data_IF_022565958901
#
_entry.id   IF_022565958901
#
_cell.length_a   1.000
_cell.length_b   1.000
_cell.length_c   1.000
_cell.angle_alpha   90.00
_cell.angle_beta   90.00
_cell.angle_gamma   90.00
#
_symmetry.space_group_name_H-M   'P 1'
#
loop_
_entity.id
_entity.type
_entity.pdbx_description
1 polymer ?
#
# COMPACT_ATOMS: atom_id res chain seq x y z
N UNK A 1 -15.56 15.98 2.77
CA UNK A 1 -15.74 14.25 2.60
C UNK A 1 -15.27 13.54 3.91
N UNK A 2 -13.85 13.64 3.94
CA UNK A 2 -13.10 12.73 5.41
C UNK A 2 -13.84 13.08 6.48
N UNK A 3 -14.07 14.49 6.68
CA UNK A 3 -14.54 14.97 7.99
C UNK A 3 -15.73 14.56 8.24
N UNK A 4 -16.56 15.07 7.25
CA UNK A 4 -17.61 14.31 7.22
C UNK A 4 -18.22 12.99 7.76
N UNK A 5 -17.26 12.25 7.23
CA UNK A 5 -17.19 10.57 7.56
C UNK A 5 -16.89 10.31 8.79
N UNK A 6 -15.73 10.64 9.39
CA UNK A 6 -15.24 11.01 10.49
C UNK A 6 -16.21 11.59 11.62
N UNK A 7 -17.46 12.72 11.69
CA UNK A 7 -17.83 13.01 12.69
C UNK A 7 -19.14 12.01 12.55
N UNK A 8 -19.82 11.47 11.64
CA UNK A 8 -20.35 10.03 11.68
C UNK A 8 -20.15 8.96 12.23
N UNK A 9 -18.48 8.68 12.71
CA UNK A 9 -17.81 8.12 13.39
C UNK A 9 -17.23 6.50 12.71
N UNK A 10 -17.16 7.31 11.27
CA UNK A 10 -16.42 6.23 10.28
C UNK A 10 -15.41 5.87 10.25
N UNK A 11 -14.50 4.82 10.07
CA UNK A 11 -12.60 5.17 10.37
C UNK A 11 -12.66 5.49 8.82
N UNK A 12 -11.61 6.32 8.12
CA UNK A 12 -11.17 6.75 6.82
C UNK A 12 -10.77 4.83 5.83
N UNK A 13 -9.81 4.12 6.72
CA UNK A 13 -9.51 2.80 6.35
C UNK A 13 -10.61 1.84 6.17
N UNK A 14 -11.48 1.87 6.92
CA UNK A 14 -12.37 0.58 7.32
C UNK A 14 -13.93 1.21 7.03
N UNK A 15 -14.06 1.87 6.62
CA UNK A 15 -15.45 1.61 6.05
C UNK A 15 -15.65 2.82 5.00
N UNK A 16 -14.53 4.22 5.27
CA UNK A 16 -14.55 5.45 4.34
C UNK A 16 -14.69 5.67 3.26
N UNK A 17 -13.34 5.19 2.52
CA UNK A 17 -12.24 5.95 1.84
C UNK A 17 -13.51 5.33 0.39
N UNK A 18 -14.20 4.06 0.32
CA UNK A 18 -14.76 3.36 -0.56
C UNK A 18 -16.11 4.05 -1.00
N UNK A 19 -17.09 4.17 0.58
CA UNK A 19 -17.57 5.29 -0.09
C UNK A 19 -17.36 6.26 -0.24
N UNK A 20 -16.07 7.44 0.28
CA UNK A 20 -15.85 8.74 -0.82
C UNK A 20 -15.42 8.89 -2.09
N UNK A 21 -14.53 7.54 -2.42
CA UNK A 21 -14.45 7.19 -4.22
C UNK A 21 -15.95 7.03 -4.40
N UNK A 22 -17.29 6.44 -4.30
CA UNK A 22 -18.29 6.20 -4.95
C UNK A 22 -18.97 7.21 -5.18
N UNK A 23 -19.20 8.27 -3.76
CA UNK A 23 -19.98 9.19 -4.16
C UNK A 23 -19.37 10.20 -4.97
N UNK A 24 -17.98 10.85 -5.14
CA UNK A 24 -17.14 11.06 -6.29
C UNK A 24 -17.57 10.69 -7.42
N UNK A 25 -16.97 9.30 -7.55
CA UNK A 25 -17.28 9.06 -9.15
C UNK A 25 -18.95 9.03 -9.73
N UNK A 26 -19.84 8.76 -8.78
CA UNK A 26 -21.33 8.80 -9.38
C UNK A 26 -21.60 10.40 -10.07
N UNK A 27 -21.03 11.19 -9.12
CA UNK A 27 -21.08 12.46 -10.21
C UNK A 27 -20.78 12.26 -11.78
N UNK A 28 -19.99 11.15 -12.02
CA UNK A 28 -19.30 11.79 -13.55
C UNK A 28 -19.59 10.43 -14.45
N UNK A 29 -20.56 9.41 -13.75
CA UNK A 29 -20.53 7.41 -14.49
C UNK A 29 -21.16 8.42 -15.72
N UNK A 30 -21.88 9.23 -16.25
CA UNK A 30 -21.99 9.45 -17.77
C UNK A 30 -21.38 10.06 -18.59
N UNK A 31 -19.81 10.46 -17.93
CA UNK A 31 -18.65 10.53 -18.32
C UNK A 31 -17.67 9.43 -19.32
N UNK A 32 -17.62 8.68 -18.70
CA UNK A 32 -16.66 7.43 -19.17
C UNK A 32 -17.53 6.35 -19.35
N UNK A 33 -17.04 5.59 -19.96
CA UNK A 33 -17.59 3.76 -20.81
C UNK A 33 -17.90 2.53 -19.34
N UNK A 34 -16.85 2.94 -18.40
CA UNK A 34 -16.85 1.97 -17.63
C UNK A 34 -15.75 2.39 -16.49
N UNK A 35 -16.18 1.68 -15.00
CA UNK A 35 -15.66 2.24 -13.80
C UNK A 35 -15.15 1.33 -13.21
N UNK A 36 -14.10 0.85 -13.00
CA UNK A 36 -13.07 -0.08 -12.38
C UNK A 36 -12.32 0.26 -10.95
N UNK A 37 -12.67 -0.05 -9.94
CA UNK A 37 -12.24 0.13 -8.82
C UNK A 37 -10.65 -1.19 -8.50
N UNK A 38 -9.44 -0.32 -8.11
CA UNK A 38 -8.08 -1.09 -8.42
C UNK A 38 -8.33 -1.56 -6.87
N UNK A 39 -7.85 -2.93 -6.70
CA UNK A 39 -7.94 -3.67 -5.43
C UNK A 39 -7.09 -3.36 -4.47
N UNK A 40 -7.31 -3.12 -3.34
CA UNK A 40 -6.42 -3.29 -1.87
C UNK A 40 -5.34 -4.15 -1.84
N UNK A 41 -6.29 -4.91 -1.49
CA UNK A 41 -5.96 -6.47 -1.36
C UNK A 41 -6.10 -7.68 -2.07
N UNK A 42 -5.28 -8.30 -2.22
CA UNK A 42 -5.64 -9.70 -3.07
C UNK A 42 -6.54 -10.34 -2.58
N UNK A 43 -7.08 -11.48 -2.93
CA UNK A 43 -7.93 -12.05 -2.91
C UNK A 43 -7.85 -13.16 -1.67
N UNK A 44 -6.53 -13.34 -1.51
CA UNK A 44 -5.79 -14.31 -0.64
C UNK A 44 -5.70 -13.63 1.09
N UNK A 45 -5.67 -12.47 0.52
CA UNK A 45 -5.43 -11.28 1.99
C UNK A 45 -6.38 -10.26 1.82
N UNK A 46 -7.64 -10.84 1.88
CA UNK A 46 -8.80 -10.12 2.37
C UNK A 46 -8.86 -9.68 3.52
N UNK A 47 -9.20 -8.32 3.91
CA UNK A 47 -9.50 -7.43 5.19
C UNK A 47 -10.74 -7.22 5.50
N UNK A 48 -11.31 -7.79 6.58
CA UNK A 48 -13.34 -6.84 7.02
C UNK A 48 -12.85 -6.58 8.39
N UNK A 49 -13.73 -5.45 7.64
CA UNK A 49 -14.29 -4.20 7.05
C UNK A 49 -13.09 -3.93 6.69
N UNK A 50 -13.19 -3.24 5.36
CA UNK A 50 -12.13 -2.69 4.59
C UNK A 50 -12.99 -1.32 3.25
N UNK A 51 -12.84 -0.29 3.38
CA UNK A 51 -13.66 0.49 2.89
C UNK A 51 -14.44 0.13 1.29
N UNK A 52 -13.33 -0.69 0.79
CA UNK A 52 -13.48 -1.15 -0.65
C UNK A 52 -13.04 -2.69 -0.95
N UNK A 53 -13.85 -3.60 -1.51
CA UNK A 53 -14.00 -4.41 -1.35
C UNK A 53 -14.55 -5.38 -2.18
N UNK A 54 -14.02 -6.48 -2.71
CA UNK A 54 -14.53 -7.67 -4.18
C UNK A 54 -15.93 -7.55 -3.74
N UNK A 55 -16.39 -7.95 -2.72
CA UNK A 55 -17.72 -8.13 -1.98
C UNK A 55 -18.46 -6.98 -2.20
N UNK A 56 -18.14 -5.78 -1.77
CA UNK A 56 -18.89 -4.61 -1.62
C UNK A 56 -19.51 -3.67 -2.79
N UNK A 57 -18.42 -3.80 -3.57
CA UNK A 57 -17.97 -2.62 -4.62
C UNK A 57 -18.71 -2.62 -5.84
N UNK A 58 -19.65 -3.59 -6.10
CA UNK A 58 -20.33 -4.05 -7.39
C UNK A 58 -21.84 -3.26 -6.72
N UNK A 59 -21.99 -3.31 -5.81
CA UNK A 59 -23.23 -2.72 -4.86
C UNK A 59 -23.58 -1.34 -5.40
N UNK A 60 -22.32 -0.79 -5.51
CA UNK A 60 -22.33 0.71 -5.58
C UNK A 60 -22.55 1.22 -7.18
N UNK A 61 -22.93 0.08 -8.21
CA UNK A 61 -23.37 0.41 -9.54
C UNK A 61 -24.65 0.68 -9.36
N UNK A 62 -25.01 1.80 -10.90
CA UNK A 62 -26.05 2.10 -10.89
C UNK A 62 -27.11 1.60 -12.43
N UNK A 63 -27.91 2.33 -12.47
CA UNK A 63 -28.67 1.99 -13.90
C UNK A 63 -27.84 2.34 -14.77
N UNK A 64 -27.20 3.46 -15.06
CA UNK A 64 -26.73 4.01 -15.61
C UNK A 64 -24.71 3.21 -15.79
N UNK A 65 -24.47 2.80 -14.93
CA UNK A 65 -23.00 2.28 -14.85
C UNK A 65 -22.55 1.29 -13.65
N UNK A 66 -22.58 -0.06 -14.06
CA UNK A 66 -21.76 -1.17 -13.23
C UNK A 66 -20.22 -1.18 -12.93
N UNK A 67 -20.08 -0.81 -11.95
CA UNK A 67 -18.66 -1.11 -11.15
C UNK A 67 -18.00 -2.33 -10.93
N UNK A 68 -16.69 -2.11 -11.73
CA UNK A 68 -15.74 -3.40 -11.76
C UNK A 68 -15.05 -3.55 -10.35
N UNK A 69 -14.54 -4.65 -9.59
CA UNK A 69 -13.15 -4.35 -8.32
C UNK A 69 -12.42 -5.44 -10.04
N UNK A 70 -11.28 -4.82 -9.95
CA UNK A 70 -10.05 -5.74 -10.53
C UNK A 70 -8.73 -5.57 -9.74
N UNK A 71 -7.86 -6.57 -9.84
CA UNK A 71 -6.63 -6.61 -9.76
C UNK A 71 -5.98 -7.31 -8.42
N UNK A 72 -7.56 -8.02 -7.74
CA UNK A 72 -7.53 -8.93 -6.36
C UNK A 72 -6.62 -9.84 -6.85
N UNK A 73 -6.44 -10.45 -7.76
CA UNK A 73 -5.52 -11.54 -8.55
C UNK A 73 -4.48 -11.53 -7.96
N UNK A 74 -4.22 -10.71 -7.96
CA UNK A 74 -2.73 -9.96 -7.96
C UNK A 74 -2.49 -9.37 -6.55
N UNK A 75 -1.10 -9.88 -6.11
CA UNK A 75 -0.40 -9.15 -4.86
C UNK A 75 0.18 -7.34 -4.83
N UNK A 76 0.65 -6.96 -4.48
CA UNK A 76 1.17 -5.50 -4.55
C UNK A 76 2.41 -5.77 -5.44
N UNK A 77 3.36 -6.68 -5.23
CA UNK A 77 4.85 -7.28 -5.92
C UNK A 77 3.83 -7.82 -7.61
N UNK A 78 3.07 -8.48 -7.70
CA UNK A 78 2.37 -9.05 -8.84
C UNK A 78 2.09 -7.96 -9.97
N UNK A 79 1.13 -6.73 -9.10
CA UNK A 79 0.90 -5.68 -9.65
C UNK A 79 2.06 -5.00 -10.38
N UNK A 80 2.87 -4.81 -9.25
CA UNK A 80 4.63 -3.85 -9.89
C UNK A 80 5.03 -4.57 -10.87
N UNK A 81 5.08 -5.84 -11.20
CA UNK A 81 5.98 -6.84 -12.25
C UNK A 81 4.92 -6.44 -13.77
N UNK A 82 3.51 -6.03 -13.58
CA UNK A 82 2.95 -5.74 -14.63
C UNK A 82 3.36 -4.47 -14.84
N UNK A 83 3.45 -3.77 -14.02
CA UNK A 83 3.81 -2.00 -14.03
C UNK A 83 5.13 -1.89 -14.83
N UNK A 84 6.02 -3.21 -14.17
CA UNK A 84 7.40 -2.95 -14.53
C UNK A 84 7.50 -2.60 -16.29
N UNK A 85 6.70 -3.52 -16.50
CA UNK A 85 6.95 -3.65 -18.23
C UNK A 85 6.48 -2.41 -19.09
N UNK A 86 5.98 -1.46 -18.46
CA UNK A 86 5.79 -0.07 -19.36
C UNK A 86 6.36 1.15 -18.91
N UNK A 87 7.39 1.84 -19.62
CA UNK A 87 7.90 2.44 -19.56
C UNK A 87 7.03 3.99 -18.91
N UNK A 88 5.88 4.15 -19.33
CA UNK A 88 5.30 5.60 -19.02
C UNK A 88 4.61 4.92 -17.48
N UNK A 89 4.76 3.82 -16.60
CA UNK A 89 4.19 3.07 -15.55
C UNK A 89 5.34 3.87 -14.62
N UNK A 90 6.58 3.65 -15.12
CA UNK A 90 8.27 3.52 -14.24
C UNK A 90 8.40 5.22 -14.48
N UNK A 91 7.57 6.35 -15.28
CA UNK A 91 8.12 7.33 -15.03
C UNK A 91 7.03 8.34 -14.67
N UNK A 92 5.44 7.43 -14.30
CA UNK A 92 4.73 9.05 -13.91
C UNK A 92 3.71 8.15 -13.16
N UNK A 93 4.60 6.72 -12.36
CA UNK A 93 3.25 6.33 -11.54
C UNK A 93 3.11 7.29 -10.01
N UNK A 94 1.86 7.56 -9.48
CA UNK A 94 2.31 8.54 -8.35
C UNK A 94 1.79 6.88 -7.31
N UNK A 95 2.39 7.12 -6.11
CA UNK A 95 1.76 6.46 -5.18
C UNK A 95 1.59 6.98 -3.53
N UNK A 96 2.30 7.84 -3.58
CA UNK A 96 2.73 8.66 -2.47
C UNK A 96 1.61 9.57 -1.44
N UNK A 97 1.28 9.38 -0.72
CA UNK A 97 -0.20 10.40 -0.05
C UNK A 97 0.84 11.41 1.41
N UNK A 98 2.03 11.18 2.10
CA UNK A 98 2.53 11.75 2.94
C UNK A 98 3.63 12.54 3.12
N UNK A 99 3.85 12.50 1.48
CA UNK A 99 4.73 14.46 1.03
C UNK A 99 4.00 15.54 1.20
N UNK A 100 5.05 16.69 1.11
CA UNK A 100 4.68 17.82 1.13
C UNK A 100 3.84 17.70 -0.03
N UNK A 101 4.76 17.77 -1.19
CA UNK A 101 4.08 18.13 -2.46
C UNK A 101 3.10 16.74 -2.84
N UNK A 102 2.29 16.89 -2.95
CA UNK A 102 1.19 16.16 -3.54
C UNK A 102 0.99 15.38 -5.04
N UNK A 103 2.12 15.53 -5.32
CA UNK A 103 2.23 15.69 -7.20
C UNK A 103 3.04 14.95 -7.15
N UNK A 104 4.08 14.30 -6.63
CA UNK A 104 5.08 13.45 -6.38
C UNK A 104 5.31 12.93 -5.35
N UNK A 105 6.04 11.98 -5.92
CA UNK A 105 7.06 10.79 -4.41
C UNK A 105 7.44 10.92 -3.85
N UNK A 106 7.38 11.06 -2.75
CA UNK A 106 8.43 11.58 -1.77
C UNK A 106 9.67 10.71 -1.37
N UNK A 107 9.44 9.25 -2.30
CA UNK A 107 10.99 8.59 -2.28
C UNK A 107 10.89 7.55 -0.83
N UNK A 108 10.80 7.96 0.47
CA UNK A 108 11.05 7.67 1.63
C UNK A 108 10.06 6.99 2.13
N UNK A 109 8.60 7.80 2.11
CA UNK A 109 7.39 6.90 2.87
C UNK A 109 7.29 5.26 2.41
N UNK A 110 6.72 4.82 3.37
CA UNK A 110 6.56 3.14 3.44
C UNK A 110 5.66 3.14 2.35
N UNK A 111 5.09 3.30 1.75
CA UNK A 111 4.40 3.51 0.06
C UNK A 111 5.11 3.58 -0.79
N UNK A 112 6.29 4.71 -0.62
CA UNK A 112 7.26 4.98 -1.56
C UNK A 112 8.00 3.41 -1.51
N UNK A 113 9.07 3.70 -0.70
CA UNK A 113 10.21 2.40 -0.31
C UNK A 113 9.26 1.07 -0.51
N UNK A 114 8.10 0.43 -0.45
CA UNK A 114 8.04 -0.58 -0.58
C UNK A 114 7.28 -0.77 -2.25
N UNK A 115 6.76 -0.03 -2.96
CA UNK A 115 6.98 0.35 -4.22
C UNK A 115 7.99 0.40 -5.10
N UNK A 116 8.93 0.68 -4.65
CA UNK A 116 10.26 0.57 -5.37
C UNK A 116 11.20 -0.31 -5.03
N UNK A 117 10.84 -1.10 -3.70
CA UNK A 117 11.32 -2.44 -4.03
C UNK A 117 10.58 -3.60 -5.20
N UNK A 118 9.57 -3.26 -4.47
CA UNK A 118 8.77 -4.17 -5.65
C UNK A 118 9.69 -3.98 -7.52
N UNK A 119 9.48 -2.74 -7.34
CA UNK A 119 10.20 -2.39 -8.97
C UNK A 119 12.07 -2.82 -9.15
N UNK A 120 12.24 -3.09 -8.28
CA UNK A 120 13.97 -3.74 -7.98
C UNK A 120 13.74 -5.24 -8.19
N UNK A 121 12.61 -6.11 -7.42
CA UNK A 121 12.93 -7.50 -7.72
C UNK A 121 11.74 -7.95 -9.00
N UNK A 122 11.35 -6.45 -9.68
CA UNK A 122 10.84 -6.77 -11.45
C UNK A 122 11.90 -6.46 -12.17
N UNK A 123 13.41 -6.05 -11.97
CA UNK A 123 14.52 -6.06 -12.74
C UNK A 123 14.68 -4.14 -13.13
N UNK A 124 13.74 -3.33 -12.50
CA UNK A 124 13.92 -1.63 -12.64
C UNK A 124 14.44 -1.55 -11.53
N UNK A 125 16.15 -0.91 -11.49
CA UNK A 125 16.15 -0.74 -9.88
C UNK A 125 16.03 0.95 -9.90
N UNK A 126 16.07 1.65 -10.72
CA UNK A 126 15.79 3.34 -10.73
C UNK A 126 14.35 3.93 -11.59
N UNK A 127 13.41 3.26 -11.31
CA UNK A 127 12.04 4.06 -11.99
C UNK A 127 12.01 5.28 -11.71
N UNK A 128 11.84 6.22 -12.96
CA UNK A 128 11.35 7.36 -12.95
C UNK A 128 10.75 8.29 -12.14
N UNK A 129 9.70 7.34 -11.97
CA UNK A 129 8.68 8.08 -10.72
C UNK A 129 9.04 8.53 -9.60
N UNK A 130 10.48 8.06 -9.02
CA UNK A 130 10.63 8.38 -7.66
C UNK A 130 12.08 9.06 -8.08
N UNK A 131 12.19 9.86 -8.57
CA UNK A 131 13.44 10.79 -8.77
C UNK A 131 14.78 10.07 -8.35
N UNK A 132 15.41 10.61 -7.03
CA UNK A 132 16.56 10.53 -6.37
C UNK A 132 16.41 8.79 -5.61
N UNK A 133 14.91 8.31 -5.74
CA UNK A 133 14.98 6.88 -5.04
C UNK A 133 14.60 6.84 -3.30
N UNK A 134 14.93 5.59 -3.24
CA UNK A 134 15.27 5.09 -1.63
C UNK A 134 16.47 4.18 -1.69
N UNK A 135 17.38 4.40 -0.73
CA UNK A 135 18.50 3.45 -0.69
C UNK A 135 18.31 1.96 0.33
N UNK A 136 19.37 1.10 0.41
CA UNK A 136 18.70 0.06 1.25
C UNK A 136 18.89 0.52 2.77
N UNK A 137 19.67 1.55 3.18
CA UNK A 137 19.22 1.86 4.64
C UNK A 137 17.97 2.41 4.60
N UNK A 138 17.55 3.09 3.76
CA UNK A 138 15.96 3.95 3.81
C UNK A 138 14.93 2.29 4.21
N UNK A 139 15.60 1.74 3.25
CA UNK A 139 14.85 0.14 3.60
C UNK A 139 14.72 -0.45 4.67
N UNK A 140 16.00 -0.36 5.28
CA UNK A 140 16.20 -0.72 6.87
C UNK A 140 15.39 -0.11 7.86
N UNK A 141 15.11 1.36 7.38
CA UNK A 141 15.12 2.28 8.43
C UNK A 141 13.13 1.97 8.38
N UNK A 142 12.77 1.91 7.54
CA UNK A 142 11.26 2.14 6.88
C UNK A 142 10.51 1.38 8.14
N UNK A 143 9.66 2.34 8.44
CA UNK A 143 8.87 2.47 9.70
C UNK A 143 7.37 1.23 8.89
N UNK A 144 7.37 0.45 9.78
CA UNK A 144 6.18 -0.86 9.70
C UNK A 144 5.52 -0.36 10.50
N UNK A 145 4.51 0.67 10.83
CA UNK A 145 3.09 1.11 10.97
C UNK A 145 2.08 -0.16 11.55
N UNK A 146 2.26 -0.48 12.61
CA UNK A 146 2.44 -1.89 13.46
C UNK A 146 1.03 -2.87 13.03
N UNK A 147 0.47 -2.58 11.86
CA UNK A 147 0.05 -3.72 10.57
C UNK A 147 1.00 -4.72 10.55
N UNK A 148 -0.28 -6.34 10.42
CA UNK A 148 0.50 -7.46 10.26
C UNK A 148 0.80 -7.26 8.60
N UNK A 149 -0.57 -6.75 7.97
CA UNK A 149 0.15 -6.52 6.63
C UNK A 149 1.33 -6.08 6.04
N UNK A 150 1.77 -4.56 6.61
CA UNK A 150 3.30 -4.25 6.58
C UNK A 150 4.51 -4.69 6.27
N UNK A 151 4.31 -5.65 7.88
CA UNK A 151 5.35 -7.18 8.14
C UNK A 151 5.25 -8.17 7.37
N UNK A 152 3.96 -8.51 6.52
CA UNK A 152 3.88 -9.71 5.62
C UNK A 152 4.25 -9.37 3.89
N UNK A 153 4.42 -8.17 4.05
CA UNK A 153 4.59 -7.26 3.04
C UNK A 153 5.97 -7.63 2.54
N UNK A 154 6.99 -7.17 3.53
CA UNK A 154 8.34 -7.24 4.03
C UNK A 154 8.92 -8.63 3.64
N UNK A 155 8.16 -9.18 4.82
CA UNK A 155 8.58 -10.79 4.82
C UNK A 155 8.38 -11.39 3.75
N UNK A 156 8.07 -10.85 2.65
CA UNK A 156 7.27 -11.62 0.74
C UNK A 156 8.42 -10.51 0.37
N UNK A 157 8.94 -9.58 0.48
CA UNK A 157 10.42 -9.05 -0.09
C UNK A 157 11.63 -9.57 0.09
N UNK A 158 11.71 -10.17 1.53
CA UNK A 158 13.44 -10.94 1.55
C UNK A 158 13.06 -11.77 1.31
N UNK A 159 11.89 -12.58 0.87
CA UNK A 159 11.75 -13.99 0.47
C UNK A 159 11.84 -14.41 -0.79
N UNK A 160 11.38 -13.11 -1.44
CA UNK A 160 12.06 -13.19 -2.98
C UNK A 160 13.23 -12.69 -3.45
N UNK A 161 13.92 -11.55 -2.76
CA UNK A 161 15.29 -10.91 -2.71
C UNK A 161 16.37 -12.76 -2.63
N UNK A 162 15.44 -13.28 -1.46
CA UNK A 162 16.79 -14.01 -1.38
C UNK A 162 16.61 -15.41 -2.54
N UNK A 163 15.27 -15.56 -2.97
CA UNK A 163 15.10 -16.41 -4.18
C UNK A 163 15.95 -15.96 -5.67
N UNK A 164 16.10 -14.32 -5.76
CA UNK A 164 16.81 -13.78 -6.85
C UNK A 164 18.00 -13.29 -6.69
N UNK A 165 18.40 -14.05 -5.70
CA UNK A 165 20.18 -13.94 -5.11
C UNK A 165 20.53 -12.38 -4.56
N UNK A 166 19.13 -11.53 -4.32
CA UNK A 166 19.73 -10.20 -3.90
C UNK A 166 20.11 -10.20 -2.39
N UNK A 167 20.67 -10.55 -2.23
CA UNK A 167 21.53 -10.69 -0.20
C UNK A 167 21.42 -9.58 0.43
N UNK A 168 21.50 -8.40 -0.05
CA UNK A 168 21.69 -7.56 0.61
C UNK A 168 20.30 -6.74 0.66
N UNK A 169 19.52 -6.76 -0.04
CA UNK A 169 17.81 -6.04 -0.45
C UNK A 169 17.58 -7.14 0.97
N UNK A 170 17.21 -8.42 0.57
CA UNK A 170 16.95 -9.62 1.76
C UNK A 170 16.95 -9.24 3.62
N UNK A 171 18.19 -8.72 3.56
CA UNK A 171 18.98 -8.87 5.03
C UNK A 171 18.24 -7.16 5.25
N UNK A 172 18.22 -6.34 4.76
CA UNK A 172 17.51 -4.83 5.03
C UNK A 172 16.37 -5.39 5.37
N UNK A 173 15.33 -5.56 4.44
CA UNK A 173 14.34 -5.82 4.77
C UNK A 173 14.01 -6.74 6.37
N UNK A 174 14.74 -7.84 6.49
CA UNK A 174 14.55 -8.56 7.80
C UNK A 174 15.04 -7.50 9.10
N UNK A 175 16.08 -6.58 8.70
CA UNK A 175 16.05 -5.98 9.62
C UNK A 175 15.13 -5.27 9.78
N UNK A 176 14.89 -4.66 9.11
CA UNK A 176 13.47 -3.64 8.92
C UNK A 176 12.23 -4.14 9.79
N UNK A 177 12.14 -5.83 9.95
CA UNK A 177 11.10 -6.29 10.35
C UNK A 177 11.83 -6.84 11.61
N UNK A 178 12.64 -6.89 12.15
CA UNK A 178 13.51 -7.24 13.17
C UNK A 178 13.46 -6.10 14.28
N UNK A 179 14.03 -4.54 13.94
CA UNK A 179 13.85 -3.21 14.64
C UNK A 179 12.37 -3.30 15.31
N UNK A 180 12.14 -3.67 15.18
CA UNK A 180 9.98 -3.03 15.06
C UNK A 180 9.73 -4.51 16.37
N UNK A 181 10.49 -5.64 16.08
CA UNK A 181 9.91 -6.17 17.55
C UNK A 181 10.36 -5.86 18.81
N UNK A 182 11.82 -5.17 18.53
CA UNK A 182 12.52 -4.95 19.51
C UNK A 182 11.61 -3.49 19.91
N UNK A 183 11.56 -2.59 19.55
CA UNK A 183 10.45 -1.46 19.87
C UNK A 183 9.49 -2.19 20.19
N UNK A 184 8.77 -3.07 19.69
CA UNK A 184 7.66 -3.60 20.61
C UNK A 184 7.60 -4.19 22.10
N UNK A 185 9.07 -5.04 21.94
CA UNK A 185 9.34 -5.44 23.24
C UNK A 185 9.79 -4.38 24.38
N UNK A 186 10.44 -3.50 24.20
CA UNK A 186 11.06 -2.54 25.03
C UNK A 186 9.22 -1.78 25.55
N UNK A 187 8.58 -1.20 24.75
CA UNK A 187 7.22 -0.90 24.86
C UNK A 187 6.57 -1.55 26.14
N UNK A 188 6.02 -3.02 25.41
CA UNK A 188 5.61 -4.06 26.39
C UNK A 188 6.33 -3.95 28.17
N UNK A 189 7.42 -4.00 27.91
CA UNK A 189 8.61 -3.98 29.34
C UNK A 189 7.89 -2.69 29.98
N UNK A 190 8.08 -1.13 29.15
CA UNK A 190 7.63 0.20 29.55
C UNK A 190 6.26 0.12 30.18
N UNK A 191 5.22 -0.44 29.61
CA UNK A 191 3.85 -0.63 30.19
C UNK A 191 3.78 -1.49 31.39
N UNK A 192 4.40 -2.71 31.19
CA UNK A 192 4.45 -3.40 32.34
C UNK A 192 5.28 -2.85 33.83
N UNK A 193 6.03 -2.00 33.45
CA UNK A 193 6.85 -1.46 34.59
C UNK A 193 5.56 -0.42 35.03
N UNK A 194 4.91 0.80 34.17
CA UNK A 194 4.00 1.79 34.32
C UNK A 194 2.68 1.33 34.82
N UNK A 195 2.67 0.32 35.01
CA UNK A 195 1.18 -0.07 35.74
C UNK A 195 1.17 -0.76 37.19
N UNK A 196 2.18 -0.53 37.70
CA UNK A 196 2.62 -0.82 39.40
C UNK A 196 2.71 0.60 39.71
N UNK A 197 0.94 1.60 40.05
CA UNK A 197 1.03 2.29 41.08
C UNK A 197 -0.35 2.06 41.31
#
# INVERSE_FOLDING_TARGET
MREVLADCGLSWGREGHGLALASALACYEGAFGQIVIPSTFAYRDLKFPWGSCPVTNHFWSSEEREWWHDGAAQNKLGKVRVLAKSPAACDLLRVCWEGEDKGKNCGTCFKCVATQICFWLSGVPRPGAFGEGCDLQTVRDTYLKGSTQNRGLFAEFAREARRQGMTELARECEKALSRQFLNRKLRKIRLWRGGKK
#
